data_IF_353558205402
#
_entry.id   IF_353558205402
#
_cell.length_a   1.000
_cell.length_b   1.000
_cell.length_c   1.000
_cell.angle_alpha   90.00
_cell.angle_beta   90.00
_cell.angle_gamma   90.00
#
_symmetry.space_group_name_H-M   'P 1'
#
loop_
_entity.id
_entity.type
_entity.pdbx_description
1 polymer ?
#
# COMPACT_ATOMS: atom_id res chain seq x y z
N UNK A 1 7.25 -13.09 -8.21
CA UNK A 1 7.56 -14.82 -7.84
C UNK A 1 9.08 -15.32 -7.88
N UNK A 2 9.75 -14.67 -7.78
CA UNK A 2 11.00 -14.91 -8.05
C UNK A 2 11.89 -14.34 -6.92
N UNK A 3 11.24 -13.17 -5.95
CA UNK A 3 12.02 -12.50 -5.15
C UNK A 3 11.80 -13.34 -3.25
N UNK A 4 10.34 -14.43 -3.14
CA UNK A 4 9.75 -14.97 -2.18
C UNK A 4 10.93 -16.17 -1.98
N UNK A 5 11.26 -17.12 -2.77
CA UNK A 5 12.32 -18.37 -2.98
C UNK A 5 13.50 -17.88 -2.28
N UNK A 6 14.40 -16.69 -2.79
CA UNK A 6 15.40 -16.27 -2.52
C UNK A 6 15.49 -15.84 -0.78
N UNK A 7 14.24 -14.67 -0.13
CA UNK A 7 14.52 -14.49 1.44
C UNK A 7 14.16 -16.01 1.79
N UNK A 8 13.67 -17.11 1.55
CA UNK A 8 13.43 -18.20 2.01
C UNK A 8 14.40 -18.88 2.50
N UNK A 9 15.37 -19.10 1.70
CA UNK A 9 16.63 -19.49 1.24
C UNK A 9 17.65 -19.11 2.25
N UNK A 10 17.45 -18.13 2.59
CA UNK A 10 18.48 -17.15 3.83
C UNK A 10 17.97 -17.18 4.82
N UNK A 11 16.87 -18.02 5.13
CA UNK A 11 16.81 -18.62 6.84
C UNK A 11 16.82 -20.18 6.54
N UNK A 12 17.04 -20.59 5.82
CA UNK A 12 17.29 -22.49 5.45
C UNK A 12 18.82 -22.47 6.37
N UNK A 13 19.89 -21.62 5.90
CA UNK A 13 21.61 -21.73 6.37
C UNK A 13 21.16 -21.91 8.26
N UNK A 14 20.75 -21.18 8.25
CA UNK A 14 20.64 -21.18 9.90
C UNK A 14 19.64 -22.23 10.53
N UNK A 15 18.69 -22.39 9.95
CA UNK A 15 17.79 -23.81 10.38
C UNK A 15 18.22 -25.17 9.82
N UNK A 16 19.16 -25.29 9.24
CA UNK A 16 19.40 -26.36 8.75
C UNK A 16 20.57 -27.46 10.01
N UNK A 17 20.75 -26.48 10.80
CA UNK A 17 21.76 -27.16 11.94
C UNK A 17 20.42 -27.41 13.15
N UNK A 18 19.51 -27.40 12.97
CA UNK A 18 18.14 -27.61 13.67
C UNK A 18 17.48 -29.24 13.50
N UNK A 19 18.21 -29.87 12.32
CA UNK A 19 17.36 -31.46 11.87
C UNK A 19 15.82 -31.35 11.02
N UNK A 20 15.68 -30.09 10.22
CA UNK A 20 14.52 -29.48 9.82
C UNK A 20 14.81 -29.84 8.08
N UNK A 21 14.63 -30.64 7.26
CA UNK A 21 14.28 -31.25 6.03
C UNK A 21 13.59 -30.19 5.39
N UNK A 22 13.68 -29.49 4.53
CA UNK A 22 12.64 -29.31 3.45
C UNK A 22 11.88 -29.23 2.49
N UNK A 23 10.67 -29.95 2.49
CA UNK A 23 9.83 -30.71 2.01
C UNK A 23 8.17 -30.09 2.57
N UNK A 24 8.03 -29.26 2.89
CA UNK A 24 6.61 -29.02 3.25
C UNK A 24 6.48 -27.40 3.64
N UNK A 25 6.45 -26.22 2.38
CA UNK A 25 6.80 -24.99 3.32
C UNK A 25 5.99 -23.99 3.15
N UNK A 26 4.79 -24.61 4.00
CA UNK A 26 3.99 -23.69 4.88
C UNK A 26 3.66 -24.19 6.12
N UNK A 27 2.82 -25.06 6.13
CA UNK A 27 2.78 -26.07 7.82
C UNK A 27 3.74 -25.95 8.20
N UNK A 28 4.99 -26.30 7.38
CA UNK A 28 6.22 -26.51 8.66
C UNK A 28 7.19 -25.65 9.08
N UNK A 29 6.60 -24.43 8.18
CA UNK A 29 7.05 -22.78 8.62
C UNK A 29 6.74 -22.42 9.80
N UNK A 30 5.37 -22.53 9.67
CA UNK A 30 4.89 -22.01 11.47
C UNK A 30 5.50 -22.83 12.37
N UNK A 31 5.42 -24.35 12.24
CA UNK A 31 5.64 -25.21 13.17
C UNK A 31 7.65 -24.53 14.14
N UNK A 32 8.12 -24.35 12.64
CA UNK A 32 9.76 -24.07 12.89
C UNK A 32 9.70 -22.90 13.24
N UNK A 33 9.27 -21.70 13.17
CA UNK A 33 8.94 -20.28 13.64
C UNK A 33 8.69 -20.28 15.15
N UNK A 34 7.23 -21.71 15.45
CA UNK A 34 7.26 -22.30 16.93
C UNK A 34 8.24 -22.46 17.87
N UNK A 35 8.93 -23.90 17.37
CA UNK A 35 10.52 -24.52 17.52
C UNK A 35 11.24 -22.96 18.05
N UNK A 36 11.53 -22.03 17.06
CA UNK A 36 12.54 -21.53 17.55
C UNK A 36 12.58 -20.39 18.39
N UNK A 37 11.24 -19.97 18.73
CA UNK A 37 10.71 -19.07 19.65
C UNK A 37 10.95 -19.73 20.85
N UNK A 38 10.43 -21.25 21.52
CA UNK A 38 10.59 -21.90 22.31
C UNK A 38 11.94 -22.18 22.50
N UNK A 39 13.26 -22.37 21.67
CA UNK A 39 14.23 -22.20 21.77
C UNK A 39 15.06 -20.80 22.43
N UNK A 40 14.55 -19.57 21.74
CA UNK A 40 15.04 -18.70 22.20
C UNK A 40 14.61 -18.54 23.76
N UNK A 41 13.06 -18.51 24.20
CA UNK A 41 13.12 -18.58 25.61
C UNK A 41 14.17 -19.38 26.38
N UNK A 42 14.45 -20.54 25.74
CA UNK A 42 15.23 -21.10 26.77
C UNK A 42 16.68 -20.90 26.85
N UNK A 43 16.98 -20.19 25.87
CA UNK A 43 18.51 -19.45 25.76
C UNK A 43 18.66 -18.18 26.39
N UNK A 44 17.66 -17.77 26.76
CA UNK A 44 17.40 -16.33 27.49
C UNK A 44 16.96 -17.37 29.28
N UNK A 45 16.49 -17.96 29.23
CA UNK A 45 16.62 -18.88 30.64
C UNK A 45 17.81 -18.83 31.07
N UNK A 46 18.66 -19.93 30.28
CA UNK A 46 20.07 -19.90 30.08
C UNK A 46 21.58 -18.66 30.95
N UNK A 47 21.05 -17.99 30.00
CA UNK A 47 21.56 -16.39 30.33
C UNK A 47 21.66 -15.74 31.13
N UNK A 48 20.24 -15.94 32.26
CA UNK A 48 19.73 -15.92 33.53
C UNK A 48 20.53 -16.39 34.31
N UNK A 49 20.23 -17.31 34.47
CA UNK A 49 21.34 -18.79 35.11
C UNK A 49 22.58 -18.30 35.58
N UNK A 50 23.48 -18.11 33.83
CA UNK A 50 24.67 -17.76 34.21
C UNK A 50 25.47 -16.57 34.84
N UNK A 51 24.04 -15.47 34.71
CA UNK A 51 23.86 -14.33 35.22
C UNK A 51 23.81 -13.87 36.82
N UNK A 52 23.22 -14.95 37.11
CA UNK A 52 23.02 -15.51 38.49
C UNK A 52 24.31 -16.06 39.38
N UNK A 53 24.46 -16.94 38.42
CA UNK A 53 26.04 -17.26 39.04
C UNK A 53 27.03 -16.43 39.52
N UNK A 54 27.32 -15.00 38.24
CA UNK A 54 28.39 -14.34 38.60
C UNK A 54 28.26 -13.35 39.50
N UNK A 55 26.59 -13.02 40.70
CA UNK A 55 26.31 -12.34 41.37
C UNK A 55 27.09 -13.32 42.88
N UNK A 56 26.96 -14.64 42.36
CA UNK A 56 27.24 -14.80 44.11
C UNK A 56 28.22 -15.11 44.80
N UNK A 57 29.33 -15.83 43.76
CA UNK A 57 30.95 -16.41 44.37
C UNK A 57 31.88 -15.21 43.64
N UNK A 58 32.45 -14.84 44.71
CA UNK A 58 33.96 -13.75 44.36
C UNK A 58 34.79 -14.12 43.61
N UNK A 59 35.38 -13.11 43.00
CA UNK A 59 36.60 -13.76 42.01
C UNK A 59 38.01 -14.52 42.57
N UNK A 60 37.25 -15.35 42.79
CA UNK A 60 37.79 -16.39 43.28
C UNK A 60 37.51 -18.10 42.50
N UNK A 61 36.27 -17.88 42.17
CA UNK A 61 35.71 -19.32 40.87
C UNK A 61 36.11 -18.65 39.78
N UNK A 62 37.16 -17.86 39.34
CA UNK A 62 37.60 -17.68 37.52
C UNK A 62 38.43 -18.56 37.13
N UNK A 63 38.35 -20.38 37.72
CA UNK A 63 38.96 -21.52 37.37
C UNK A 63 37.04 -22.62 37.17
N UNK A 64 37.39 -22.86 36.19
CA UNK A 64 36.44 -23.72 35.50
C UNK A 64 35.07 -23.40 34.29
N UNK A 65 34.35 -22.53 34.89
CA UNK A 65 33.58 -21.57 34.20
C UNK A 65 34.58 -21.52 32.98
N UNK A 66 35.05 -22.34 31.99
CA UNK A 66 35.88 -21.89 31.10
C UNK A 66 35.77 -20.73 30.46
N UNK A 67 36.57 -20.18 29.67
CA UNK A 67 36.61 -19.02 28.54
C UNK A 67 35.78 -19.71 26.98
N UNK A 68 36.34 -21.26 27.00
CA UNK A 68 35.46 -21.73 25.91
C UNK A 68 33.72 -21.50 26.47
N UNK A 69 33.26 -22.05 27.29
CA UNK A 69 32.25 -21.88 27.99
C UNK A 69 31.20 -20.50 27.43
N UNK A 70 32.23 -19.12 27.69
CA UNK A 70 31.72 -18.15 27.87
C UNK A 70 31.62 -17.63 26.21
N UNK A 71 32.73 -18.16 25.84
CA UNK A 71 32.94 -17.65 24.04
C UNK A 71 31.65 -18.70 23.31
N UNK A 72 31.40 -20.06 23.73
CA UNK A 72 30.58 -20.75 23.21
C UNK A 72 29.10 -19.87 23.55
N UNK A 73 28.64 -19.34 24.72
CA UNK A 73 27.64 -18.65 25.49
C UNK A 73 27.35 -17.10 24.58
N UNK A 74 28.89 -16.65 23.83
CA UNK A 74 28.55 -15.40 23.12
C UNK A 74 28.20 -15.75 21.66
N UNK A 75 29.12 -17.12 21.15
CA UNK A 75 28.47 -17.33 20.18
C UNK A 75 27.05 -17.74 19.44
N UNK A 76 26.61 -17.99 20.81
CA UNK A 76 25.49 -18.50 20.72
C UNK A 76 24.44 -17.06 20.92
N UNK A 77 24.47 -16.28 21.51
CA UNK A 77 24.20 -14.99 21.59
C UNK A 77 24.08 -14.12 20.45
N UNK A 78 25.19 -13.88 18.93
CA UNK A 78 25.36 -13.32 18.65
C UNK A 78 24.35 -14.02 17.61
N UNK A 79 24.43 -15.61 17.46
CA UNK A 79 23.55 -16.12 16.67
C UNK A 79 22.21 -16.12 16.54
N UNK A 80 21.73 -15.59 17.72
CA UNK A 80 20.56 -15.50 18.38
C UNK A 80 20.43 -13.62 17.77
N UNK A 81 21.36 -13.02 17.92
CA UNK A 81 20.77 -11.42 17.25
C UNK A 81 20.34 -11.43 15.57
N UNK A 82 21.61 -12.53 15.28
CA UNK A 82 21.34 -12.40 13.57
C UNK A 82 19.91 -13.21 13.05
N UNK A 83 19.81 -14.08 14.37
CA UNK A 83 18.29 -14.72 13.47
C UNK A 83 16.91 -13.69 13.92
N UNK A 84 17.24 -13.14 15.01
CA UNK A 84 16.34 -12.00 15.55
C UNK A 84 15.94 -11.15 14.37
N UNK A 85 17.19 -10.26 13.74
CA UNK A 85 17.06 -9.25 12.73
C UNK A 85 16.69 -9.93 11.29
N UNK A 86 17.14 -11.17 11.03
CA UNK A 86 16.34 -12.21 10.00
C UNK A 86 14.87 -12.21 9.81
N UNK A 87 14.47 -12.58 11.38
CA UNK A 87 13.09 -12.26 10.90
C UNK A 87 12.51 -11.11 11.54
N UNK A 88 13.00 -10.55 12.00
CA UNK A 88 11.98 -8.57 11.80
C UNK A 88 12.45 -8.30 10.43
N UNK A 89 13.23 -8.23 9.75
CA UNK A 89 13.12 -8.18 8.31
C UNK A 89 12.29 -8.71 7.46
N UNK A 90 11.94 -10.30 7.70
CA UNK A 90 11.05 -10.74 7.14
C UNK A 90 9.63 -10.90 7.98
N UNK A 91 9.59 -10.20 9.12
CA UNK A 91 7.98 -9.75 9.52
C UNK A 91 7.45 -8.61 8.57
N UNK A 92 8.26 -7.60 8.59
CA UNK A 92 8.46 -6.27 7.79
C UNK A 92 8.23 -6.77 6.11
N UNK A 93 8.47 -7.87 5.70
CA UNK A 93 8.43 -7.75 4.06
C UNK A 93 6.97 -8.70 3.90
N UNK A 94 6.71 -9.86 5.01
CA UNK A 94 5.32 -10.25 5.48
C UNK A 94 4.25 -9.38 5.14
N UNK A 95 4.67 -8.23 6.35
CA UNK A 95 3.69 -7.12 6.41
C UNK A 95 3.10 -6.15 4.56
N UNK A 96 4.56 -5.61 4.22
CA UNK A 96 4.55 -5.07 3.11
C UNK A 96 3.72 -6.22 1.50
N UNK A 97 4.13 -6.83 1.95
CA UNK A 97 3.11 -8.16 1.09
C UNK A 97 1.46 -8.02 1.45
N UNK A 98 1.05 -8.26 2.73
CA UNK A 98 0.37 -8.45 2.91
C UNK A 98 -0.73 -6.95 3.02
N UNK A 99 -0.21 -5.87 2.76
CA UNK A 99 -0.66 -4.31 2.68
C UNK A 99 -1.00 -4.53 0.92
N UNK A 100 -0.18 -5.01 -0.14
CA UNK A 100 0.06 -4.79 -1.08
C UNK A 100 -1.30 -5.70 -1.62
N UNK A 101 -0.96 -7.26 -1.09
CA UNK A 101 -2.05 -8.28 -1.62
C UNK A 101 -3.47 -7.98 -1.08
N UNK A 102 -4.13 -7.06 -0.26
CA UNK A 102 -5.21 -6.34 0.84
C UNK A 102 -5.38 -5.21 -0.72
N UNK A 103 -4.80 -4.34 -1.01
CA UNK A 103 -4.87 -2.96 -1.63
C UNK A 103 -5.40 -3.80 -3.13
N UNK A 104 -4.42 -4.67 -3.70
CA UNK A 104 -4.55 -5.41 -5.08
C UNK A 104 -6.35 -5.84 -4.75
N UNK A 105 -6.37 -6.70 -4.02
CA UNK A 105 -7.62 -7.24 -3.41
C UNK A 105 -9.23 -5.97 -3.41
N UNK A 106 -9.09 -5.23 -2.86
CA UNK A 106 -9.68 -4.08 -3.13
C UNK A 106 -9.78 -3.55 -4.23
N UNK A 107 -9.08 -2.70 -4.93
CA UNK A 107 -8.71 -2.47 -6.31
C UNK A 107 -9.78 -3.59 -7.60
N UNK A 108 -9.81 -5.17 -7.15
CA UNK A 108 -10.37 -5.73 -7.74
C UNK A 108 -11.64 -5.75 -7.44
N UNK A 109 -12.50 -4.70 -6.44
CA UNK A 109 -13.84 -5.48 -6.49
C UNK A 109 -14.95 -4.31 -7.53
N UNK A 110 -14.42 -2.76 -7.68
CA UNK A 110 -14.52 -2.28 -8.76
C UNK A 110 -14.26 -2.36 -9.96
N UNK A 111 -14.75 -1.79 -10.87
CA UNK A 111 -14.74 -1.70 -11.75
C UNK A 111 -13.55 -0.25 -12.26
N UNK A 112 -12.60 -0.38 -13.16
CA UNK A 112 -11.89 0.87 -13.31
C UNK A 112 -11.98 1.43 -14.80
N UNK A 113 -12.21 2.50 -14.74
CA UNK A 113 -12.24 3.32 -15.79
C UNK A 113 -10.73 3.59 -16.11
N UNK A 114 -10.32 4.24 -17.20
CA UNK A 114 -8.94 4.34 -18.12
C UNK A 114 -8.57 5.61 -17.15
N UNK A 115 -9.80 6.33 -16.44
CA UNK A 115 -9.15 7.72 -15.53
C UNK A 115 -8.94 6.72 -14.20
N UNK A 116 -9.54 6.20 -14.34
CA UNK A 116 -9.78 5.55 -12.27
C UNK A 116 -7.79 5.04 -12.73
N UNK A 117 -7.75 4.15 -13.49
CA UNK A 117 -6.88 3.68 -13.55
C UNK A 117 -5.41 4.04 -13.21
N UNK A 118 -5.25 5.65 -13.83
CA UNK A 118 -4.40 6.89 -13.99
C UNK A 118 -4.38 7.37 -12.72
N UNK A 119 -4.98 7.49 -12.02
CA UNK A 119 -4.99 8.01 -10.62
C UNK A 119 -4.66 6.81 -9.46
N UNK A 120 -5.22 5.85 -9.74
CA UNK A 120 -4.52 4.53 -8.62
C UNK A 120 -3.11 4.17 -9.25
N UNK A 121 -2.77 4.83 -9.82
CA UNK A 121 -0.94 4.69 -10.36
C UNK A 121 -0.14 5.99 -9.96
N UNK A 122 -1.28 7.25 -9.89
CA UNK A 122 -0.39 8.23 -9.51
C UNK A 122 -0.42 8.43 -7.74
N UNK A 123 -1.73 7.70 -7.10
CA UNK A 123 -1.97 7.27 -6.02
C UNK A 123 -0.87 6.17 -4.79
N UNK A 124 -1.00 5.71 -5.57
CA UNK A 124 -0.38 3.99 -5.35
C UNK A 124 0.68 4.47 -4.24
N UNK A 125 1.64 5.05 -3.73
CA UNK A 125 2.11 5.16 -2.55
C UNK A 125 1.29 5.71 -1.34
N UNK A 126 0.39 6.52 -1.39
CA UNK A 126 -0.67 7.25 -0.71
C UNK A 126 -1.47 6.29 -0.54
N UNK A 127 -1.93 5.64 -0.72
CA UNK A 127 -3.35 4.45 -0.86
C UNK A 127 -2.37 3.50 -0.02
N UNK A 128 -1.08 2.62 -0.59
CA UNK A 128 -0.25 2.06 0.55
C UNK A 128 0.00 2.43 1.91
N UNK A 129 -0.22 3.97 1.89
CA UNK A 129 0.58 4.26 3.67
C UNK A 129 -0.73 4.62 4.11
N UNK A 130 -2.10 4.78 3.62
CA UNK A 130 -3.28 4.67 4.70
C UNK A 130 -3.66 3.23 4.51
N UNK A 131 -3.06 1.93 3.68
CA UNK A 131 -3.88 0.66 3.78
C UNK A 131 -2.61 0.13 5.48
N UNK A 132 -1.36 0.37 5.27
CA UNK A 132 -0.70 0.45 6.39
C UNK A 132 -1.05 1.08 7.74
N UNK A 133 -1.79 2.11 7.48
CA UNK A 133 -1.69 2.66 9.03
C UNK A 133 -3.10 2.04 9.24
N UNK A 134 -4.13 1.77 8.91
CA UNK A 134 -5.40 0.94 8.65
C UNK A 134 -5.30 -0.51 9.75
N UNK A 135 -4.03 -1.26 9.17
CA UNK A 135 -3.76 -2.44 9.33
C UNK A 135 -2.94 -2.40 10.92
N UNK A 136 -1.77 -1.59 11.30
CA UNK A 136 -1.62 -1.07 12.16
C UNK A 136 -2.50 -0.64 13.86
N UNK A 137 -3.43 0.48 13.04
CA UNK A 137 -4.27 0.89 13.80
C UNK A 137 -5.54 -0.33 14.88
N UNK A 138 -5.88 -1.08 13.31
CA UNK A 138 -6.88 -2.12 13.53
C UNK A 138 -6.75 -3.23 14.52
N UNK A 139 -7.35 -3.56 15.62
CA UNK A 139 -7.01 -4.03 16.56
C UNK A 139 -8.27 -5.18 16.14
N UNK A 140 -8.52 -4.94 15.10
CA UNK A 140 -9.86 -5.74 14.45
C UNK A 140 -9.35 -7.12 13.26
N UNK A 141 -9.16 -7.94 14.10
CA UNK A 141 -8.55 -8.99 13.15
C UNK A 141 -9.52 -9.73 12.02
N UNK A 142 -9.01 -9.32 11.10
CA UNK A 142 -9.27 -10.25 9.34
C UNK A 142 -10.49 -9.94 8.92
N UNK A 143 -11.67 -9.93 8.96
CA UNK A 143 -13.05 -9.44 7.88
C UNK A 143 -13.29 -8.15 8.38
N UNK A 144 -12.55 -7.14 8.90
CA UNK A 144 -13.37 -5.70 8.79
C UNK A 144 -11.86 -4.65 8.80
N UNK A 145 -11.31 -5.20 8.00
CA UNK A 145 -9.45 -4.62 7.49
C UNK A 145 -9.60 -4.74 5.77
N UNK A 146 -10.14 -4.91 5.17
CA UNK A 146 -10.72 -4.13 3.62
C UNK A 146 -11.93 -3.00 4.10
N UNK A 147 -12.60 -3.58 4.70
CA UNK A 147 -14.30 -2.05 4.81
C UNK A 147 -12.98 -1.08 5.39
N UNK A 148 -12.30 -1.11 6.30
CA UNK A 148 -11.71 0.14 6.68
C UNK A 148 -11.20 0.84 6.17
N UNK A 149 -9.84 0.01 5.03
CA UNK A 149 -8.99 0.34 4.03
C UNK A 149 -9.75 1.27 3.30
N UNK A 150 -10.64 0.84 2.87
CA UNK A 150 -11.78 1.24 1.49
C UNK A 150 -12.40 2.80 2.26
N UNK A 151 -12.60 2.71 3.54
CA UNK A 151 -13.16 3.76 3.84
C UNK A 151 -12.35 4.63 4.31
N UNK A 152 -11.29 4.65 4.70
CA UNK A 152 -10.06 5.20 5.19
C UNK A 152 -9.66 5.42 3.93
N UNK A 153 -9.60 5.23 2.82
CA UNK A 153 -9.26 5.77 1.22
C UNK A 153 -10.51 6.99 0.61
N UNK A 154 -12.07 6.29 1.02
CA UNK A 154 -12.97 7.16 0.98
C UNK A 154 -12.79 8.45 1.61
N UNK A 155 -12.70 8.32 2.70
CA UNK A 155 -12.82 9.91 3.51
C UNK A 155 -11.34 10.69 3.08
N UNK A 156 -9.93 10.28 2.76
CA UNK A 156 -9.07 10.65 2.19
C UNK A 156 -9.26 11.25 0.94
N UNK A 157 -10.06 10.71 -0.31
CA UNK A 157 -10.85 11.34 -1.16
C UNK A 157 -11.44 12.64 -1.04
N UNK A 158 -11.79 12.47 0.24
CA UNK A 158 -13.04 13.67 0.86
C UNK A 158 -11.82 14.93 1.54
N UNK A 159 -11.07 14.37 2.11
CA UNK A 159 -10.10 15.31 2.42
C UNK A 159 -8.75 15.69 2.39
N UNK A 160 -8.82 15.89 0.93
CA UNK A 160 -8.29 16.02 -0.32
C UNK A 160 -6.83 15.63 0.13
N UNK A 161 -6.34 14.38 0.88
CA UNK A 161 -5.10 13.40 0.83
C UNK A 161 -5.42 12.94 -0.36
N UNK A 162 -6.10 12.35 -1.07
CA UNK A 162 -6.25 11.43 -2.62
C UNK A 162 -6.98 12.44 -3.31
N UNK A 163 -6.90 13.99 -3.27
CA UNK A 163 -7.37 15.12 -4.16
C UNK A 163 -7.35 14.63 -6.26
N UNK A 164 -8.19 14.23 -6.55
CA UNK A 164 -7.86 14.11 -7.81
C UNK A 164 -7.65 15.49 -8.87
N UNK A 165 -7.75 16.84 -8.58
CA UNK A 165 -7.33 17.50 -8.72
C UNK A 165 -5.69 17.61 -8.74
N UNK A 166 -5.16 16.85 -7.95
CA UNK A 166 -3.54 17.12 -7.96
C UNK A 166 -2.92 16.45 -8.89
N UNK A 167 -4.04 15.41 -9.54
CA UNK A 167 -3.41 14.75 -10.79
C UNK A 167 -3.87 15.51 -11.94
N UNK A 168 -5.04 15.53 -11.85
CA UNK A 168 -6.03 16.95 -12.86
C UNK A 168 -5.02 18.30 -13.47
N UNK A 169 -4.77 19.07 -11.97
CA UNK A 169 -3.81 20.23 -12.02
C UNK A 169 -2.63 19.61 -13.22
N UNK A 170 -1.73 19.20 -12.49
CA UNK A 170 -0.22 19.00 -13.46
C UNK A 170 -0.72 18.43 -14.68
N UNK A 171 -1.92 18.10 -15.03
CA UNK A 171 -2.00 17.44 -16.24
C UNK A 171 -2.03 18.62 -17.36
N UNK A 172 -3.27 19.44 -16.44
CA UNK A 172 -3.82 20.97 -17.07
C UNK A 172 -2.53 21.57 -17.37
N UNK A 173 -1.93 21.91 -16.51
CA UNK A 173 -0.52 22.60 -16.64
C UNK A 173 0.15 22.32 -17.61
N UNK A 174 0.60 20.59 -18.10
CA UNK A 174 1.32 20.03 -18.46
C UNK A 174 0.66 20.77 -20.16
N UNK A 175 -0.19 21.21 -20.39
CA UNK A 175 -1.24 21.16 -21.69
C UNK A 175 -0.74 22.70 -22.11
N UNK A 176 -0.39 24.20 -20.29
CA UNK A 176 -0.33 25.03 -20.65
C UNK A 176 0.83 25.59 -20.83
N UNK A 177 2.01 24.57 -21.18
CA UNK A 177 3.49 25.03 -21.62
C UNK A 177 3.28 24.60 -23.06
N UNK A 178 3.00 25.81 -23.71
CA UNK A 178 2.69 26.14 -25.58
C UNK A 178 3.81 25.62 -25.99
N UNK A 179 4.05 23.95 -27.21
CA UNK A 179 4.65 25.19 -28.49
C UNK A 179 3.81 26.09 -28.78
N UNK A 180 4.08 27.48 -29.29
CA UNK A 180 3.79 28.38 -29.79
C UNK A 180 3.06 28.06 -30.65
N UNK A 181 1.53 28.59 -30.86
CA UNK A 181 0.62 28.04 -31.88
C UNK A 181 1.44 28.17 -33.68
N UNK A 182 1.67 26.82 -33.75
CA UNK A 182 2.71 26.57 -35.24
C UNK A 182 1.52 26.96 -36.49
N UNK A 183 0.60 27.72 -36.21
CA UNK A 183 -0.12 28.56 -37.39
C UNK A 183 0.17 29.88 -37.10
N UNK A 184 0.71 30.80 -36.19
CA UNK A 184 0.46 31.72 -35.83
C UNK A 184 0.87 32.51 -37.06
N UNK A 185 1.68 32.18 -37.66
CA UNK A 185 2.31 32.57 -38.90
C UNK A 185 0.80 32.68 -40.64
N UNK A 186 0.03 31.75 -40.49
CA UNK A 186 -0.45 31.63 -41.08
C UNK A 186 -1.40 32.79 -41.96
N UNK A 187 -2.01 32.61 -42.93
CA UNK A 187 -2.75 33.79 -43.36
C UNK A 187 -4.18 33.37 -42.63
N UNK A 188 -4.51 31.95 -42.84
CA UNK A 188 -5.95 31.49 -41.97
C UNK A 188 -5.76 32.06 -40.87
N UNK A 189 -4.95 32.59 -39.50
CA UNK A 189 -5.06 32.59 -38.23
C UNK A 189 -5.29 34.45 -38.43
N UNK A 190 -4.56 35.01 -39.08
CA UNK A 190 -5.04 36.50 -39.30
C UNK A 190 -6.06 37.25 -39.73
N UNK A 191 -6.31 36.01 -41.07
CA UNK A 191 -8.17 36.21 -41.75
C UNK A 191 -8.76 35.86 -40.55
N UNK A 192 -8.86 35.00 -39.52
CA UNK A 192 -9.71 34.50 -38.26
C UNK A 192 -9.86 35.51 -37.36
N UNK A 193 -8.85 36.90 -36.90
CA UNK A 193 -8.33 37.59 -36.24
C UNK A 193 -8.89 38.66 -36.75
N UNK A 194 -9.14 38.76 -38.02
CA UNK A 194 -9.89 39.58 -38.96
C UNK A 194 -11.41 39.79 -38.52
N UNK A 195 -11.50 38.26 -38.58
CA UNK A 195 -13.19 38.46 -38.69
C UNK A 195 -13.38 38.41 -37.36
N UNK A 196 -12.99 37.66 -36.33
CA UNK A 196 -13.23 38.29 -34.58
C UNK A 196 -13.41 39.82 -34.66
N UNK A 197 -12.90 40.73 -35.12
CA UNK A 197 -12.52 42.01 -34.90
C UNK A 197 -13.85 42.77 -35.85
N UNK A 198 -14.20 42.33 -37.28
CA UNK A 198 -14.81 43.04 -38.05
C UNK A 198 -16.19 42.38 -38.20
N UNK A 199 -16.64 41.10 -38.03
CA UNK A 199 -17.65 40.83 -38.15
C UNK A 199 -18.45 40.08 -37.16
N UNK A 200 -19.43 40.83 -36.25
CA UNK A 200 -20.08 41.02 -35.22
C UNK A 200 -20.76 39.41 -35.21
N UNK A 201 -21.30 39.12 -36.06
CA UNK A 201 -22.24 37.89 -36.19
C UNK A 201 -21.39 36.60 -36.25
N UNK A 202 -19.95 36.68 -36.81
CA UNK A 202 -18.94 35.38 -36.72
C UNK A 202 -18.18 35.96 -35.63
N UNK A 203 -17.68 36.69 -34.85
CA UNK A 203 -17.62 36.96 -33.81
C UNK A 203 -18.61 35.94 -32.74
N UNK A 204 -19.96 36.49 -32.59
CA UNK A 204 -21.15 35.98 -32.32
C UNK A 204 -20.93 34.57 -31.94
N UNK A 205 -20.86 34.06 -33.18
CA UNK A 205 -21.02 32.21 -33.38
C UNK A 205 -19.62 31.57 -33.00
N UNK A 206 -18.85 32.37 -32.81
CA UNK A 206 -17.51 31.25 -32.17
C UNK A 206 -17.29 31.61 -30.57
N UNK A 207 -17.68 32.73 -30.20
CA UNK A 207 -17.68 32.89 -28.79
C UNK A 207 -18.64 31.52 -28.29
N UNK A 208 -20.01 31.72 -29.21
CA UNK A 208 -20.86 30.72 -28.58
C UNK A 208 -20.14 29.63 -28.99
N UNK A 209 -19.92 28.96 -29.43
CA UNK A 209 -19.43 27.65 -29.85
C UNK A 209 -17.94 27.44 -28.94
N UNK A 210 -16.84 28.15 -28.91
CA UNK A 210 -15.71 27.87 -27.71
C UNK A 210 -16.44 27.79 -26.41
N UNK A 211 -18.14 28.96 -26.05
CA UNK A 211 -18.31 28.61 -24.85
C UNK A 211 -18.81 27.12 -24.01
N UNK A 212 -19.62 26.73 -25.40
CA UNK A 212 -20.59 25.41 -25.48
C UNK A 212 -19.23 24.33 -25.27
N UNK A 213 -18.24 24.02 -26.31
CA UNK A 213 -16.80 23.16 -25.74
C UNK A 213 -15.96 23.27 -24.60
N UNK A 214 -15.80 24.95 -24.14
CA UNK A 214 -15.65 25.36 -22.82
C UNK A 214 -15.95 24.12 -21.54
N UNK A 215 -17.79 24.68 -21.35
CA UNK A 215 -18.80 24.51 -20.85
C UNK A 215 -18.66 22.67 -20.86
N UNK A 216 -18.74 21.40 -21.72
CA UNK A 216 -18.78 20.59 -22.32
C UNK A 216 -17.64 19.78 -21.66
N UNK A 217 -16.15 20.59 -21.71
CA UNK A 217 -14.67 20.22 -21.52
C UNK A 217 -14.90 19.81 -19.16
N UNK A 218 -15.30 21.10 -19.19
CA UNK A 218 -15.47 21.33 -17.42
C UNK A 218 -16.51 20.56 -17.44
N UNK A 219 -17.77 20.17 -17.67
CA UNK A 219 -18.93 18.86 -17.10
C UNK A 219 -18.05 17.70 -17.23
N UNK A 220 -17.32 17.11 -18.26
CA UNK A 220 -16.33 16.17 -18.44
C UNK A 220 -15.72 16.15 -17.51
N UNK A 221 -14.69 16.60 -17.17
CA UNK A 221 -13.68 17.15 -16.25
C UNK A 221 -14.14 17.05 -14.81
N UNK A 222 -15.74 17.42 -14.43
CA UNK A 222 -15.99 17.17 -13.21
C UNK A 222 -16.85 15.80 -13.02
N UNK A 223 -17.16 15.02 -14.48
CA UNK A 223 -17.59 13.98 -13.96
C UNK A 223 -15.95 12.51 -13.60
N UNK A 224 -15.26 13.03 -14.30
CA UNK A 224 -14.00 12.60 -14.20
C UNK A 224 -13.32 12.60 -12.82
N UNK A 225 -13.57 13.16 -11.98
CA UNK A 225 -13.33 14.07 -11.01
C UNK A 225 -14.02 13.04 -9.76
N UNK A 226 -15.48 13.15 -9.88
CA UNK A 226 -16.29 12.78 -9.45
C UNK A 226 -16.71 11.05 -9.27
N UNK A 227 -15.80 10.38 -10.25
CA UNK A 227 -15.56 8.80 -10.68
C UNK A 227 -14.56 8.31 -9.51
N UNK A 228 -13.66 9.33 -9.41
CA UNK A 228 -13.01 8.94 -8.36
C UNK A 228 -13.26 8.64 -6.82
N UNK A 229 -14.18 9.12 -6.46
CA UNK A 229 -14.48 9.52 -4.88
C UNK A 229 -15.66 8.14 -5.19
N UNK A 230 -16.33 8.02 -6.26
CA UNK A 230 -17.81 7.01 -6.44
C UNK A 230 -17.09 6.15 -6.98
N UNK A 231 -15.82 5.46 -6.79
CA UNK A 231 -14.95 4.23 -7.12
C UNK A 231 -14.48 3.54 -6.11
N UNK A 232 -14.23 4.32 -4.56
CA UNK A 232 -14.10 4.47 -3.06
C UNK A 232 -15.34 3.75 -2.73
N UNK A 233 -16.41 4.85 -3.11
CA UNK A 233 -17.52 4.53 -2.93
C UNK A 233 -18.00 3.14 -3.16
N UNK A 234 -17.95 2.88 -4.07
CA UNK A 234 -18.32 1.31 -4.95
C UNK A 234 -17.51 0.32 -4.16
N UNK A 235 -16.19 0.65 -3.84
CA UNK A 235 -14.91 -0.64 -3.38
C UNK A 235 -15.83 -0.49 -2.00
N UNK A 236 -15.91 -0.01 -1.47
CA UNK A 236 -16.53 -0.54 0.14
C UNK A 236 -18.15 -1.02 0.42
N UNK A 237 -18.56 -0.32 -0.70
CA UNK A 237 -19.66 -1.15 -0.71
C UNK A 237 -19.88 -2.50 -1.01
N UNK A 238 -19.06 -3.23 -2.39
CA UNK A 238 -18.25 -4.30 -2.29
C UNK A 238 -17.16 -5.22 -1.41
N UNK A 239 -16.75 -4.64 -0.41
CA UNK A 239 -16.15 -5.23 0.29
C UNK A 239 -16.70 -6.17 1.55
N UNK A 240 -16.38 -7.68 1.93
CA UNK A 240 -16.73 -8.33 2.95
C UNK A 240 -16.74 -7.75 3.84
N UNK A 241 -17.85 -8.18 5.04
CA UNK A 241 -18.30 -7.29 5.69
C UNK A 241 -18.82 -5.94 6.16
N UNK A 242 -18.54 -5.39 4.49
CA UNK A 242 -19.26 -3.83 4.48
C UNK A 242 -21.17 -3.61 4.92
N UNK A 243 -21.55 -2.32 4.96
CA UNK A 243 -23.00 -2.22 4.96
C UNK A 243 -23.45 -2.83 3.97
N UNK A 244 -24.23 -3.56 4.06
CA UNK A 244 -24.98 -4.19 3.01
C UNK A 244 -26.22 -3.27 2.72
N UNK A 245 -26.06 -2.68 1.34
CA UNK A 245 -27.30 -2.21 0.91
C UNK A 245 -29.01 -2.80 1.37
N UNK A 246 -29.31 -1.69 1.79
CA UNK A 246 -30.70 -2.42 2.50
C UNK A 246 -31.52 -2.65 2.04
N UNK A 247 -32.07 -3.83 0.44
CA UNK A 247 -32.57 -3.87 -0.27
C UNK A 247 -34.45 -3.67 0.62
N UNK A 248 -34.70 -3.04 0.26
CA UNK A 248 -35.99 -2.69 0.63
C UNK A 248 -37.10 -3.48 -0.26
N UNK A 249 -37.63 -4.64 0.41
CA UNK A 249 -38.56 -5.38 -0.22
C UNK A 249 -39.66 -4.64 -1.55
N UNK A 250 -39.89 -4.78 -2.85
CA UNK A 250 -40.76 -4.86 -3.14
C UNK A 250 -41.63 -5.64 -2.76
N UNK A 251 -42.92 -4.88 -1.62
CA UNK A 251 -44.05 -5.63 -2.15
C UNK A 251 -45.30 -5.48 -2.84
N UNK A 252 -45.08 -6.34 -4.00
CA UNK A 252 -46.34 -6.21 -4.52
C UNK A 252 -47.28 -7.18 -3.75
N UNK A 253 -48.50 -6.28 -3.92
CA UNK A 253 -49.69 -6.75 -3.82
C UNK A 253 -50.52 -7.46 -2.39
N UNK A 254 -51.41 -6.32 -1.76
CA UNK A 254 -52.87 -6.51 -1.51
C UNK A 254 -53.77 -5.58 -1.80
#
# INVERSE_FOLDING_TARGET
>A
MAEVESSIDDLLGPMSNLGITAEAHLTTSFLAIEAFVRSTERSALLAKEFQALQIRDGPAIFSRVSLAQAQTLHSHINRLEEATRLIAGTADNINKITVRSTVLYLLGLADQSSTVKKLLAHFDQKIIHIATKALETSDIKGAYVCPKIAEDCYQASLDGQLDANDYFTSLDEATLEWPYDPDFESEEYYEHEDRLNLDEDYRKGFFDEYTRKSERQTRERQRERQSWTDFWLRVLNRCPGGPKPQTTHTRDNE
#
